data_IF_988291763641
#
_entry.id   IF_988291763641
#
_cell.length_a   1.000
_cell.length_b   1.000
_cell.length_c   1.000
_cell.angle_alpha   90.00
_cell.angle_beta   90.00
_cell.angle_gamma   90.00
#
_symmetry.space_group_name_H-M   'P 1'
#
loop_
_entity.id
_entity.type
_entity.pdbx_description
1 polymer ?
#
# COMPACT_ATOMS: atom_id res chain seq x y z
N UNK A 1 15.96 1.62 -13.45
CA UNK A 1 14.68 2.44 -14.17
C UNK A 1 13.63 2.66 -13.12
N UNK A 2 13.31 3.82 -12.50
CA UNK A 2 12.33 3.96 -11.77
C UNK A 2 11.23 3.75 -12.19
N UNK A 3 10.12 2.73 -11.51
CA UNK A 3 8.69 2.20 -11.57
C UNK A 3 8.02 3.72 -11.46
N UNK A 4 7.00 4.39 -12.82
CA UNK A 4 6.22 5.13 -13.21
C UNK A 4 5.23 5.13 -13.18
N UNK A 5 4.33 5.46 -11.92
CA UNK A 5 2.64 5.73 -11.90
C UNK A 5 2.06 6.78 -12.02
N UNK A 6 2.98 7.89 -12.35
CA UNK A 6 1.98 9.13 -12.30
C UNK A 6 1.02 9.24 -13.62
N UNK A 7 1.03 8.39 -14.15
CA UNK A 7 -0.52 8.23 -15.73
C UNK A 7 -0.74 6.37 -15.20
N UNK A 8 -0.45 5.90 -14.14
CA UNK A 8 -1.40 4.24 -13.26
C UNK A 8 -2.41 4.95 -13.37
N UNK A 9 -3.64 3.78 -13.82
CA UNK A 9 -4.80 3.95 -13.27
C UNK A 9 -4.42 2.93 -11.60
N UNK A 10 -5.92 2.87 -11.43
CA UNK A 10 -6.15 2.08 -10.08
C UNK A 10 -5.39 1.05 -9.93
N UNK A 11 -6.15 0.15 -11.30
CA UNK A 11 -6.19 -1.44 -11.35
C UNK A 11 -4.37 -1.61 -11.42
N UNK A 12 -3.75 -0.91 -12.69
CA UNK A 12 -2.21 -0.74 -12.55
C UNK A 12 -1.49 -0.80 -10.88
N UNK A 13 -2.18 0.28 -10.57
CA UNK A 13 -1.26 0.38 -8.88
C UNK A 13 -2.14 -0.78 -8.31
N UNK A 14 -2.73 -1.44 -8.20
CA UNK A 14 -2.91 -2.68 -7.41
C UNK A 14 -2.18 -3.71 -7.95
N UNK A 15 -1.94 -4.27 -9.28
CA UNK A 15 -0.65 -5.05 -9.99
C UNK A 15 0.25 -4.62 -9.78
N UNK A 16 0.65 -3.11 -9.65
CA UNK A 16 2.10 -3.08 -9.24
C UNK A 16 2.18 -2.83 -7.64
N UNK A 17 1.36 -2.70 -6.55
CA UNK A 17 1.49 -3.05 -4.93
C UNK A 17 1.44 -4.40 -4.59
N UNK A 18 0.54 -5.50 -5.53
CA UNK A 18 0.17 -6.95 -4.99
C UNK A 18 0.86 -8.13 -5.99
N UNK A 19 0.47 -8.08 -7.16
CA UNK A 19 0.84 -8.77 -8.18
C UNK A 19 2.62 -9.01 -8.45
N UNK A 20 2.89 -9.96 -7.32
CA UNK A 20 4.37 -10.30 -7.05
C UNK A 20 4.63 -11.00 -6.38
N UNK A 21 5.57 -12.37 -6.90
CA UNK A 21 5.54 -13.60 -6.33
C UNK A 21 6.61 -13.60 -5.57
N UNK A 22 6.28 -14.26 -4.23
CA UNK A 22 7.09 -13.74 -2.94
C UNK A 22 8.18 -14.46 -2.99
N UNK A 23 8.38 -16.03 -3.25
CA UNK A 23 8.73 -17.21 -2.47
C UNK A 23 10.31 -18.08 -3.35
N UNK A 24 10.05 -17.72 -4.81
CA UNK A 24 11.01 -18.50 -5.26
C UNK A 24 12.10 -18.11 -6.65
N UNK A 25 11.77 -16.81 -6.98
CA UNK A 25 12.69 -16.10 -7.56
C UNK A 25 12.55 -14.33 -7.29
N UNK A 26 14.30 -14.33 -6.57
CA UNK A 26 14.37 -12.75 -6.09
C UNK A 26 13.75 -11.57 -7.40
N UNK A 27 12.49 -11.48 -7.40
CA UNK A 27 12.10 -10.04 -8.35
C UNK A 27 12.29 -9.33 -8.16
N UNK A 28 13.18 -8.99 -9.16
CA UNK A 28 13.65 -7.16 -9.06
C UNK A 28 12.48 -6.19 -8.78
N UNK A 29 11.50 -6.57 -9.06
CA UNK A 29 10.53 -5.61 -8.77
C UNK A 29 9.98 -5.62 -7.07
N UNK A 30 10.52 -5.92 -6.33
CA UNK A 30 10.46 -6.02 -5.38
C UNK A 30 10.64 -4.48 -4.21
N UNK A 31 9.94 -3.49 -3.75
CA UNK A 31 10.28 -2.29 -2.96
C UNK A 31 11.42 -2.28 -2.59
N UNK A 32 11.90 -2.60 -1.15
CA UNK A 32 13.42 -3.11 -0.76
C UNK A 32 14.13 -3.35 -1.94
N UNK A 33 14.03 -3.62 -3.64
CA UNK A 33 15.08 -4.01 -3.95
C UNK A 33 15.48 -2.54 -5.42
N UNK A 34 14.18 -1.85 -5.13
CA UNK A 34 14.39 -0.30 -6.03
C UNK A 34 15.23 0.42 -5.59
N UNK A 35 16.25 0.93 -6.26
CA UNK A 35 17.85 1.51 -6.16
C UNK A 35 16.65 2.92 -6.17
N UNK A 36 15.81 3.64 -6.82
CA UNK A 36 15.01 4.92 -7.23
C UNK A 36 13.27 4.58 -6.52
N UNK A 37 12.84 5.69 -6.20
CA UNK A 37 11.49 5.78 -5.36
C UNK A 37 11.05 5.82 -6.69
N UNK A 38 9.70 5.32 -6.33
CA UNK A 38 7.99 5.43 -7.44
C UNK A 38 7.68 6.75 -7.43
N UNK A 39 7.85 6.82 -8.73
CA UNK A 39 7.11 8.32 -9.37
C UNK A 39 5.60 7.87 -9.28
N UNK A 40 4.95 8.72 -8.36
CA UNK A 40 3.74 8.55 -8.47
C UNK A 40 3.25 10.18 -7.97
N UNK A 41 1.84 10.94 -8.63
CA UNK A 41 1.52 12.09 -8.30
C UNK A 41 1.60 11.93 -6.46
N UNK A 42 1.63 13.10 -6.09
CA UNK A 42 1.36 12.91 -4.38
C UNK A 42 -0.03 13.01 -3.97
N UNK A 43 -0.99 13.77 -5.00
CA UNK A 43 -2.78 13.73 -4.64
C UNK A 43 -2.87 12.47 -4.99
N UNK A 44 -2.75 11.31 -5.97
CA UNK A 44 -3.14 10.29 -6.83
C UNK A 44 -2.64 9.00 -5.35
N UNK A 45 -1.60 9.16 -4.77
CA UNK A 45 -1.20 8.08 -4.23
C UNK A 45 -2.00 8.43 -3.01
N UNK A 46 -2.73 9.33 -2.55
CA UNK A 46 -3.88 9.42 -1.22
C UNK A 46 -5.08 8.87 -1.78
N UNK A 47 -5.10 9.30 -2.93
CA UNK A 47 -6.69 8.61 -3.84
C UNK A 47 -6.61 7.04 -3.60
N UNK A 48 -5.68 7.20 -4.20
CA UNK A 48 -5.64 5.13 -4.18
C UNK A 48 -5.09 4.73 -3.36
N UNK A 49 -4.54 4.95 -2.22
CA UNK A 49 -4.52 4.35 -0.51
C UNK A 49 -5.99 4.58 -0.02
N UNK A 50 -6.78 5.32 0.12
CA UNK A 50 -7.74 6.01 0.46
C UNK A 50 -9.14 4.51 -0.42
N UNK A 51 -8.70 4.67 -1.52
CA UNK A 51 -9.63 3.96 -2.37
C UNK A 51 -9.10 2.19 -2.27
N UNK A 52 -8.10 1.91 -1.80
CA UNK A 52 -7.36 0.55 -1.41
C UNK A 52 -7.72 0.09 -0.06
N UNK A 53 -7.92 1.40 0.88
CA UNK A 53 -8.62 0.69 2.05
C UNK A 53 -10.39 1.04 2.42
N UNK A 54 -10.76 1.67 1.27
CA UNK A 54 -12.24 1.59 1.67
C UNK A 54 -12.74 0.88 0.64
N UNK A 55 -12.07 0.01 -0.05
CA UNK A 55 -12.43 -1.39 -0.92
C UNK A 55 -11.47 -2.40 -1.13
N UNK A 56 -11.30 -2.92 0.09
CA UNK A 56 -10.26 -3.77 0.57
C UNK A 56 -9.95 -5.05 0.64
N UNK A 57 -12.20 -5.74 0.20
CA UNK A 57 -12.08 -6.85 0.70
C UNK A 57 -12.05 -7.15 -0.56
N UNK A 58 -11.67 -7.01 -1.80
CA UNK A 58 -11.41 -7.22 -2.90
C UNK A 58 -9.90 -8.13 -3.23
N UNK A 59 -9.00 -8.11 -2.28
CA UNK A 59 -7.39 -8.24 -1.97
C UNK A 59 -7.61 -9.63 -2.29
N UNK A 60 -8.79 -10.47 -0.88
CA UNK A 60 -8.69 -11.29 -0.69
C UNK A 60 -8.89 -12.35 -1.64
N UNK A 61 -9.55 -11.94 -2.87
CA UNK A 61 -10.04 -12.40 -3.80
C UNK A 61 -9.27 -12.46 -5.03
N UNK A 62 -8.63 -11.80 -5.53
CA UNK A 62 -7.28 -11.54 -6.07
C UNK A 62 -5.98 -11.91 -5.74
N UNK A 63 -5.58 -12.09 -4.33
CA UNK A 63 -4.07 -11.95 -4.45
C UNK A 63 -3.95 -13.15 -3.26
N UNK A 64 -2.75 -13.67 -2.85
CA UNK A 64 -2.41 -14.16 -1.81
C UNK A 64 -2.21 -13.50 -0.47
N UNK A 65 -2.11 -14.21 0.49
CA UNK A 65 -1.95 -13.64 2.12
C UNK A 65 -1.11 -12.90 1.92
N UNK A 66 0.13 -13.34 1.35
CA UNK A 66 1.85 -12.98 1.71
C UNK A 66 1.94 -11.94 0.67
N UNK A 67 1.27 -11.75 -0.59
CA UNK A 67 1.28 -10.93 -1.67
C UNK A 67 0.72 -9.75 -0.92
N UNK A 68 -0.59 -9.94 -0.32
CA UNK A 68 -1.23 -8.85 0.79
C UNK A 68 -0.10 -7.90 1.95
N UNK A 69 0.47 -9.45 2.54
CA UNK A 69 1.03 -8.64 3.71
C UNK A 69 2.21 -7.74 2.92
N UNK A 70 2.75 -7.93 1.71
CA UNK A 70 3.85 -7.63 1.34
C UNK A 70 3.79 -5.86 0.42
N UNK A 71 2.57 -5.97 -0.29
CA UNK A 71 2.00 -4.94 -0.99
C UNK A 71 1.21 -4.01 0.25
N UNK A 72 1.22 -4.30 1.54
CA UNK A 72 0.58 -3.35 2.63
C UNK A 72 2.13 -2.68 3.35
N UNK A 73 2.93 -3.56 3.33
CA UNK A 73 4.07 -2.96 3.92
C UNK A 73 4.66 -2.01 2.74
N UNK A 74 4.68 -2.41 1.53
CA UNK A 74 5.19 -1.10 0.94
C UNK A 74 4.35 -0.27 1.11
N UNK A 75 3.22 -0.06 0.73
CA UNK A 75 2.36 0.76 1.01
C UNK A 75 2.08 1.73 2.25
N UNK A 76 2.09 1.03 3.29
CA UNK A 76 2.43 2.11 4.78
C UNK A 76 3.41 1.25 5.70
N UNK A 77 4.66 0.36 5.31
CA UNK A 77 5.13 0.51 6.01
C UNK A 77 6.45 1.18 5.65
N UNK A 78 7.51 1.30 6.69
CA UNK A 78 8.59 2.29 7.56
C UNK A 78 10.00 2.01 6.27
N UNK A 79 9.97 0.76 5.82
CA UNK A 79 11.19 -0.17 5.10
C UNK A 79 11.03 0.51 3.72
N UNK A 80 11.39 1.81 3.26
CA UNK A 80 12.08 2.36 2.49
C UNK A 80 11.76 3.27 1.35
N UNK A 81 10.71 3.72 1.26
CA UNK A 81 9.79 4.49 0.17
C UNK A 81 9.21 6.15 0.40
N UNK A 82 9.49 7.15 0.46
CA UNK A 82 8.46 8.11 0.70
C UNK A 82 7.22 8.38 -0.40
N UNK A 83 6.94 7.89 -1.13
CA UNK A 83 6.05 7.68 -2.47
C UNK A 83 4.34 7.63 -1.93
N UNK A 84 4.43 6.68 -0.33
CA UNK A 84 2.81 7.03 -0.09
C UNK A 84 2.39 6.83 1.03
N UNK A 85 2.52 6.45 2.10
CA UNK A 85 2.84 7.11 3.79
C UNK A 85 3.04 8.16 4.29
N UNK A 86 4.16 9.00 3.63
CA UNK A 86 4.68 10.04 4.02
C UNK A 86 3.92 11.46 3.19
N UNK A 87 3.10 10.97 2.41
CA UNK A 87 1.80 12.30 1.59
C UNK A 87 0.62 11.91 2.79
N UNK A 88 0.64 11.28 3.63
CA UNK A 88 -0.60 11.74 4.77
C UNK A 88 -0.18 13.05 5.59
N UNK A 89 1.30 12.92 5.59
CA UNK A 89 1.78 14.17 6.09
C UNK A 89 2.41 14.79 5.08
N UNK A 90 2.33 15.06 4.77
CA UNK A 90 2.52 16.47 3.40
C UNK A 90 1.21 17.72 3.29
N UNK A 91 1.96 18.60 3.81
CA UNK A 91 1.40 20.08 4.03
C UNK A 91 0.52 20.64 2.44
N UNK A 92 0.85 19.92 1.14
CA UNK A 92 0.80 20.34 0.07
C UNK A 92 -0.56 19.91 -0.24
N UNK A 93 -0.99 18.84 0.23
CA UNK A 93 -1.79 18.18 0.17
C UNK A 93 -3.33 18.64 0.94
N UNK A 94 -4.39 19.25 0.41
CA UNK A 94 -5.32 19.60 1.07
C UNK A 94 -5.73 18.50 2.37
N UNK A 95 -5.99 18.96 3.65
CA UNK A 95 -6.22 18.11 4.71
C UNK A 95 -7.39 17.46 4.81
N UNK A 96 -8.28 17.42 4.10
CA UNK A 96 -9.88 16.51 3.71
C UNK A 96 -9.49 15.82 2.77
N UNK A 97 -8.16 15.67 1.78
CA UNK A 97 -8.25 14.63 1.38
C UNK A 97 -7.41 13.50 2.64
N UNK A 98 -6.32 14.19 2.92
CA UNK A 98 -5.44 12.95 3.94
C UNK A 98 -6.50 12.30 4.82
N UNK A 99 -6.85 13.08 5.41
CA UNK A 99 -7.96 13.27 6.64
C UNK A 99 -9.12 11.90 6.26
N UNK A 100 -9.60 11.85 4.82
CA UNK A 100 -10.50 10.68 4.20
C UNK A 100 -9.62 9.12 4.31
N UNK A 101 -8.43 9.54 3.59
CA UNK A 101 -7.41 8.35 4.03
C UNK A 101 -6.69 7.79 4.96
N UNK A 102 -7.39 9.05 6.34
CA UNK A 102 -7.05 8.16 7.66
C UNK A 102 -7.86 7.58 8.47
N UNK A 103 -9.20 8.04 7.74
CA UNK A 103 -10.39 7.29 8.28
C UNK A 103 -11.08 6.00 7.55
N UNK A 104 -10.17 5.93 6.25
CA UNK A 104 -10.44 4.48 5.88
C UNK A 104 -9.48 3.34 6.30
N UNK A 105 -8.58 3.79 6.60
CA UNK A 105 -7.87 2.60 7.17
C UNK A 105 -8.30 1.72 7.94
N UNK A 106 -9.51 1.98 9.24
CA UNK A 106 -10.02 0.56 9.81
C UNK A 106 -10.77 -0.16 8.48
N UNK A 107 -11.00 0.37 8.10
CA UNK A 107 -11.89 -0.95 7.02
C UNK A 107 -10.69 -1.74 6.33
N UNK A 108 -9.53 -1.58 6.16
CA UNK A 108 -8.50 -1.97 5.66
C UNK A 108 -8.27 -3.13 7.06
N UNK A 109 -8.29 -3.08 8.07
CA UNK A 109 -8.07 -3.87 9.32
C UNK A 109 -9.54 -5.06 9.31
N UNK A 110 -10.76 -4.13 8.94
CA UNK A 110 -12.18 -4.87 9.45
C UNK A 110 -11.98 -5.89 8.19
N UNK A 111 -11.86 -5.66 7.15
CA UNK A 111 -11.84 -6.50 5.73
C UNK A 111 -10.85 -7.48 5.64
N UNK A 112 -9.76 -7.19 5.84
CA UNK A 112 -8.21 -7.83 5.21
C UNK A 112 -7.91 -8.41 6.68
N UNK A 113 -6.94 -7.85 7.31
CA UNK A 113 -6.64 -7.92 8.27
C UNK A 113 -6.86 -8.52 9.34
N UNK A 114 -8.42 -8.54 10.04
CA UNK A 114 -9.09 -9.34 11.11
C UNK A 114 -9.36 -10.72 10.45
N UNK A 115 -9.40 -11.23 9.08
CA UNK A 115 -9.40 -12.20 8.68
C UNK A 115 -9.35 -13.45 8.81
N UNK A 116 -7.70 -12.91 9.44
CA UNK A 116 -6.79 -14.32 9.72
C UNK A 116 -6.02 -14.42 11.13
N UNK A 117 -5.89 -14.83 12.08
CA UNK A 117 -5.66 -15.45 13.48
C UNK A 117 -4.50 -14.58 13.45
N UNK A 118 -3.65 -14.53 12.79
CA UNK A 118 -2.24 -13.90 12.33
C UNK A 118 -2.10 -12.40 12.06
N UNK A 119 -3.30 -11.85 11.72
CA UNK A 119 -3.12 -10.96 10.16
C UNK A 119 -2.62 -11.49 9.43
N UNK A 120 -3.29 -10.99 7.84
CA UNK A 120 -2.77 -11.16 6.73
C UNK A 120 -1.24 -11.12 6.74
N UNK A 121 -0.18 -12.52 6.88
CA UNK A 121 0.93 -12.42 7.06
C UNK A 121 1.61 -11.70 8.31
N UNK A 122 1.05 -11.16 9.44
CA UNK A 122 1.59 -10.41 10.65
C UNK A 122 1.58 -9.07 10.42
N UNK A 123 0.94 -8.61 9.25
CA UNK A 123 1.57 -7.60 8.37
C UNK A 123 -0.04 -6.50 9.72
N UNK A 124 -0.50 -6.90 10.15
CA UNK A 124 -1.73 -6.20 10.90
C UNK A 124 -1.68 -5.31 12.16
N UNK A 125 -0.09 -5.87 12.54
CA UNK A 125 0.54 -4.74 14.02
C UNK A 125 1.74 -3.74 13.13
N UNK A 126 2.22 -3.93 12.17
CA UNK A 126 3.12 -3.19 11.60
C UNK A 126 2.55 -2.05 10.98
N UNK A 127 1.43 -1.76 10.60
CA UNK A 127 0.72 -0.66 9.88
C UNK A 127 0.54 0.47 11.00
N UNK A 128 -0.39 -0.33 12.06
CA UNK A 128 -0.83 1.13 13.11
C UNK A 128 1.07 1.61 13.63
N UNK A 129 1.92 0.78 13.95
CA UNK A 129 3.48 1.31 14.20
C UNK A 129 3.91 2.53 13.43
N UNK A 130 3.72 2.20 12.23
CA UNK A 130 4.33 3.27 10.80
C UNK A 130 3.26 4.68 10.72
N UNK A 131 2.12 4.65 11.28
CA UNK A 131 1.26 5.78 10.95
C UNK A 131 0.90 6.34 12.18
N UNK A 132 1.45 5.83 13.53
CA UNK A 132 1.14 6.98 14.57
C UNK A 132 2.13 7.27 14.91
#
# INVERSE_FOLDING_TARGET
>A
MSPDLRNANYDEFLEFVFDHYPEHEVDKKWYWQLEEEVQIVPSRAIEYMTRLCADSAQLLEQYTPMQIAEGLNYVFGTAGHTAFLDQLWNPDIAWPARRRCILAIPHLYKNVLERAADGVGGCAYMLWDSIA
#
